data_IF_493151976814
#
_entry.id   IF_493151976814
#
_cell.length_a   1.000
_cell.length_b   1.000
_cell.length_c   1.000
_cell.angle_alpha   90.00
_cell.angle_beta   90.00
_cell.angle_gamma   90.00
#
_symmetry.space_group_name_H-M   'P 1'
#
loop_
_entity.id
_entity.type
_entity.pdbx_description
1 polymer ?
#
# COMPACT_ATOMS: atom_id res chain seq x y z
N UNK A 1 -18.53 105.71 -3.27
CA UNK A 1 -19.06 104.50 -3.65
C UNK A 1 -19.50 103.38 -3.10
N UNK A 2 -20.49 102.86 -3.51
CA UNK A 2 -21.05 102.20 -4.79
C UNK A 2 -20.03 100.83 -4.77
N UNK A 3 -21.07 100.09 -4.84
CA UNK A 3 -21.01 97.99 -4.92
C UNK A 3 -19.80 97.88 -5.16
N UNK A 4 -19.67 96.11 -4.99
CA UNK A 4 -20.39 95.34 -5.01
C UNK A 4 -20.39 94.15 -4.04
N UNK A 5 -21.74 93.51 -4.20
CA UNK A 5 -22.31 92.30 -3.65
C UNK A 5 -21.54 91.08 -4.58
N UNK A 6 -21.48 90.30 -4.33
CA UNK A 6 -21.55 89.23 -4.99
C UNK A 6 -20.47 87.78 -4.71
N UNK A 7 -21.15 86.65 -4.72
CA UNK A 7 -20.76 85.19 -4.96
C UNK A 7 -19.78 84.38 -3.48
N UNK A 8 -20.50 84.07 -2.26
CA UNK A 8 -20.65 82.60 -1.96
C UNK A 8 -21.34 81.93 -2.79
N UNK A 9 -20.11 80.80 -2.98
CA UNK A 9 -20.61 79.46 -4.14
C UNK A 9 -19.04 79.45 -5.09
N UNK A 10 -18.13 79.11 -4.66
CA UNK A 10 -17.40 78.57 -5.93
C UNK A 10 -16.35 77.12 -5.38
N UNK A 11 -15.93 76.86 -4.13
CA UNK A 11 -15.18 76.02 -3.72
C UNK A 11 -15.22 74.94 -3.02
N UNK A 12 -16.50 74.75 -3.13
CA UNK A 12 -17.05 73.10 -2.28
C UNK A 12 -17.62 72.29 -4.05
N UNK A 13 -17.32 73.01 -5.31
CA UNK A 13 -17.64 71.72 -6.45
C UNK A 13 -16.37 71.32 -7.03
N UNK A 14 -15.50 71.45 -6.44
CA UNK A 14 -13.99 70.83 -7.39
C UNK A 14 -13.62 69.69 -6.39
N UNK A 15 -13.98 69.63 -5.20
CA UNK A 15 -13.82 68.07 -4.41
C UNK A 15 -14.84 67.21 -4.63
N UNK A 16 -16.09 67.40 -4.62
CA UNK A 16 -17.16 66.98 -4.81
C UNK A 16 -17.19 66.49 -5.81
N UNK A 17 -16.16 67.18 -7.52
CA UNK A 17 -15.59 66.24 -8.43
C UNK A 17 -15.14 64.96 -8.50
N UNK A 18 -14.14 65.26 -7.92
CA UNK A 18 -13.01 64.38 -8.09
C UNK A 18 -13.53 63.14 -6.42
N UNK A 19 -13.88 63.39 -5.78
CA UNK A 19 -14.75 62.23 -5.04
C UNK A 19 -15.76 61.30 -5.84
N UNK A 20 -16.42 62.12 -6.50
CA UNK A 20 -17.45 61.57 -7.61
C UNK A 20 -16.55 60.44 -8.22
N UNK A 21 -15.37 60.83 -8.86
CA UNK A 21 -15.09 60.34 -9.83
C UNK A 21 -14.10 59.21 -9.74
N UNK A 22 -13.51 59.58 -8.41
CA UNK A 22 -13.07 58.03 -8.23
C UNK A 22 -13.77 57.37 -7.43
N UNK A 23 -15.12 57.57 -7.09
CA UNK A 23 -15.98 56.64 -6.65
C UNK A 23 -16.24 56.17 -7.47
N UNK A 24 -16.72 56.66 -8.94
CA UNK A 24 -17.00 56.28 -10.23
C UNK A 24 -16.74 54.96 -10.60
N UNK A 25 -14.98 55.60 -10.60
CA UNK A 25 -14.40 54.44 -11.35
C UNK A 25 -13.70 53.34 -10.20
N UNK A 26 -13.59 53.43 -8.86
CA UNK A 26 -14.29 52.58 -8.02
C UNK A 26 -14.95 51.38 -8.41
N UNK A 27 -15.53 52.27 -7.92
CA UNK A 27 -17.55 51.15 -8.46
C UNK A 27 -17.51 50.42 -9.79
N UNK A 28 -16.82 51.00 -11.06
CA UNK A 28 -16.35 49.94 -11.94
C UNK A 28 -15.38 49.44 -11.83
N UNK A 29 -14.25 49.10 -11.56
CA UNK A 29 -13.56 48.53 -10.94
C UNK A 29 -14.04 47.18 -10.19
N UNK A 30 -14.35 47.42 -8.99
CA UNK A 30 -15.21 46.54 -8.44
C UNK A 30 -16.29 46.03 -8.97
N UNK A 31 -17.14 46.56 -10.10
CA UNK A 31 -18.39 45.84 -10.66
C UNK A 31 -17.67 44.85 -11.83
N UNK A 32 -16.13 45.37 -12.36
CA UNK A 32 -15.66 44.55 -13.71
C UNK A 32 -14.68 43.36 -13.62
N UNK A 33 -14.54 43.39 -11.84
CA UNK A 33 -13.53 42.50 -11.55
C UNK A 33 -14.79 41.17 -10.59
N UNK A 34 -16.13 41.15 -10.40
CA UNK A 34 -17.03 41.07 -9.47
C UNK A 34 -16.31 40.75 -8.35
N UNK A 35 -15.38 41.40 -7.54
CA UNK A 35 -15.08 41.85 -6.22
C UNK A 35 -16.20 41.88 -5.42
N UNK A 36 -16.15 40.78 -4.30
CA UNK A 36 -17.67 40.84 -3.18
C UNK A 36 -16.47 41.59 -2.05
N UNK A 37 -17.18 42.40 -1.75
CA UNK A 37 -16.52 43.54 -0.59
C UNK A 37 -18.05 43.87 0.51
N UNK A 38 -17.45 43.70 1.81
CA UNK A 38 -18.18 44.23 2.66
C UNK A 38 -17.40 44.79 3.95
N UNK A 39 -18.09 45.81 4.63
CA UNK A 39 -17.56 45.95 6.24
C UNK A 39 -17.90 45.45 7.17
N UNK A 40 -17.82 45.32 8.20
CA UNK A 40 -18.36 44.96 9.62
C UNK A 40 -17.83 45.59 10.47
N UNK A 41 -18.62 45.55 12.02
CA UNK A 41 -18.12 45.81 12.87
C UNK A 41 -17.39 44.88 13.27
N UNK A 42 -16.45 45.13 14.14
CA UNK A 42 -15.29 44.33 14.67
C UNK A 42 -15.85 43.67 16.08
N UNK A 43 -17.44 42.84 16.20
CA UNK A 43 -17.84 43.04 17.72
C UNK A 43 -18.09 41.32 17.86
N UNK A 44 -18.79 40.82 18.55
CA UNK A 44 -19.11 39.21 18.15
C UNK A 44 -20.26 38.78 17.67
N UNK A 45 -20.69 39.68 16.97
CA UNK A 45 -21.75 38.97 15.83
C UNK A 45 -20.93 39.24 14.46
N UNK A 46 -19.71 39.90 14.38
CA UNK A 46 -18.94 40.84 12.77
C UNK A 46 -19.84 41.38 11.91
N UNK A 47 -20.85 42.03 12.97
CA UNK A 47 -21.85 42.59 12.36
C UNK A 47 -21.61 43.54 10.72
N UNK A 48 -22.66 42.95 9.31
CA UNK A 48 -22.42 43.59 8.24
C UNK A 48 -23.08 44.87 8.87
N UNK A 49 -22.38 46.16 7.94
CA UNK A 49 -23.02 47.42 8.07
C UNK A 49 -23.29 48.05 6.81
N UNK A 50 -22.63 47.02 5.95
CA UNK A 50 -22.19 47.51 4.47
C UNK A 50 -21.80 46.20 3.96
N UNK A 51 -22.56 46.43 2.43
CA UNK A 51 -21.75 45.35 1.58
C UNK A 51 -22.43 45.46 -0.11
N UNK A 52 -21.17 45.21 -0.96
CA UNK A 52 -22.01 45.36 -2.33
C UNK A 52 -22.71 44.27 -2.75
N UNK A 53 -23.31 44.17 -3.95
CA UNK A 53 -24.37 43.28 -4.65
C UNK A 53 -23.52 41.74 -4.54
N UNK A 54 -22.20 41.80 -5.13
CA UNK A 54 -21.45 40.32 -5.28
C UNK A 54 -21.59 39.95 -3.60
N UNK A 55 -21.46 40.66 -2.61
CA UNK A 55 -21.70 40.08 -1.50
C UNK A 55 -22.74 39.03 -1.34
N UNK A 56 -24.09 39.62 -1.68
CA UNK A 56 -24.92 39.11 -1.34
C UNK A 56 -25.67 38.01 -2.51
N UNK A 57 -24.94 37.96 -3.77
CA UNK A 57 -24.77 37.38 -4.91
C UNK A 57 -24.21 35.88 -4.63
N UNK A 58 -23.03 35.72 -4.07
CA UNK A 58 -22.37 34.79 -3.22
C UNK A 58 -23.28 33.96 -2.08
N UNK A 59 -23.77 34.42 -1.26
CA UNK A 59 -24.66 34.23 -0.33
C UNK A 59 -26.16 33.55 -0.89
N UNK A 60 -26.64 34.17 -1.90
CA UNK A 60 -27.73 33.88 -2.33
C UNK A 60 -28.89 34.01 -2.14
N UNK A 61 -29.09 35.43 -1.13
CA UNK A 61 -29.53 35.92 -0.47
C UNK A 61 -29.74 37.28 -1.00
N UNK A 62 -30.81 37.98 -0.90
CA UNK A 62 -31.16 39.65 -1.17
C UNK A 62 -30.59 40.27 -0.04
N UNK A 63 -30.10 41.65 -0.16
CA UNK A 63 -29.62 42.21 0.61
C UNK A 63 -31.16 42.13 2.36
N UNK A 64 -32.29 42.51 1.53
CA UNK A 64 -33.19 42.70 2.55
C UNK A 64 -33.54 40.80 2.76
N UNK A 65 -33.35 40.27 2.43
CA UNK A 65 -33.75 39.00 2.67
C UNK A 65 -32.66 38.61 4.30
N UNK A 66 -31.31 39.02 3.68
CA UNK A 66 -30.19 38.87 4.64
C UNK A 66 -30.50 39.44 5.73
N UNK A 67 -31.09 40.78 5.70
CA UNK A 67 -30.95 42.37 6.90
C UNK A 67 -32.69 41.00 7.60
N UNK A 68 -33.51 41.12 6.96
CA UNK A 68 -34.58 40.30 7.77
C UNK A 68 -34.16 38.46 8.41
N UNK A 69 -33.48 38.01 7.73
CA UNK A 69 -33.31 36.83 8.31
C UNK A 69 -32.02 36.95 10.00
N UNK A 70 -31.15 37.41 9.34
CA UNK A 70 -29.66 37.76 10.48
C UNK A 70 -29.38 38.48 10.72
N UNK A 71 -30.04 39.79 10.76
CA UNK A 71 -29.86 41.10 11.56
C UNK A 71 -28.80 41.66 10.95
N UNK A 72 -28.02 41.28 10.02
CA UNK A 72 -26.63 41.64 9.28
C UNK A 72 -25.62 40.40 10.21
N UNK A 73 -25.79 39.95 11.00
CA UNK A 73 -25.26 38.88 12.54
C UNK A 73 -24.63 38.32 11.26
N UNK A 74 -22.86 38.14 11.09
CA UNK A 74 -22.42 36.88 10.19
C UNK A 74 -22.44 35.75 11.25
N UNK A 75 -22.67 35.63 12.51
CA UNK A 75 -22.80 34.34 13.31
C UNK A 75 -23.97 33.83 13.76
N UNK A 76 -25.29 35.28 13.24
CA UNK A 76 -26.48 34.33 12.74
C UNK A 76 -26.49 33.39 11.33
N UNK A 77 -25.80 34.22 10.38
CA UNK A 77 -25.77 33.68 8.95
C UNK A 77 -25.23 32.22 9.17
N UNK A 78 -23.91 32.34 9.68
CA UNK A 78 -23.18 30.59 10.02
C UNK A 78 -23.44 30.11 10.79
N UNK A 79 -25.59 30.13 11.21
CA UNK A 79 -25.70 29.23 12.65
C UNK A 79 -26.15 27.89 12.54
N UNK A 80 -25.94 27.34 10.67
CA UNK A 80 -25.95 26.30 10.44
C UNK A 80 -24.50 25.37 10.11
N UNK A 81 -23.58 26.66 10.20
CA UNK A 81 -22.29 25.85 10.54
C UNK A 81 -21.15 26.13 11.13
N UNK A 82 -21.32 26.51 12.60
CA UNK A 82 -20.78 26.80 13.51
C UNK A 82 -19.43 26.77 13.69
N UNK A 83 -18.52 25.86 12.56
CA UNK A 83 -17.51 25.71 12.91
C UNK A 83 -16.93 26.54 12.25
N UNK A 84 -17.62 26.81 11.17
CA UNK A 84 -16.90 27.24 9.64
C UNK A 84 -16.86 28.91 10.30
N UNK A 85 -17.89 29.26 11.10
CA UNK A 85 -17.88 30.33 11.70
C UNK A 85 -16.84 31.08 13.01
N UNK A 86 -16.18 29.55 13.91
CA UNK A 86 -15.40 29.68 14.53
C UNK A 86 -14.06 29.33 14.18
N UNK A 87 -13.73 29.24 12.77
CA UNK A 87 -12.56 29.37 11.75
C UNK A 87 -12.40 30.85 11.58
N UNK A 88 -13.17 31.84 11.18
CA UNK A 88 -13.19 33.29 10.70
C UNK A 88 -12.81 33.97 12.42
N UNK A 89 -13.53 33.80 13.47
CA UNK A 89 -13.58 33.91 14.52
C UNK A 89 -11.81 33.74 15.24
N UNK A 90 -11.54 32.52 14.46
CA UNK A 90 -10.03 32.26 15.71
C UNK A 90 -8.92 33.19 14.39
N UNK A 91 -9.37 33.46 13.38
CA UNK A 91 -8.51 33.77 12.65
C UNK A 91 -8.23 35.27 12.80
N UNK A 92 -9.48 35.97 13.28
CA UNK A 92 -9.27 37.82 13.52
C UNK A 92 -8.51 37.30 14.99
N UNK A 93 -8.71 36.93 15.71
CA UNK A 93 -8.42 36.74 17.29
C UNK A 93 -6.95 36.53 17.46
N UNK A 94 -6.24 35.84 16.36
CA UNK A 94 -4.81 35.20 16.48
C UNK A 94 -4.19 36.30 15.41
N UNK A 95 -4.65 37.29 14.56
CA UNK A 95 -4.28 38.26 14.04
C UNK A 95 -3.92 39.41 14.73
N UNK A 96 -5.08 39.70 15.67
CA UNK A 96 -5.69 41.16 16.69
C UNK A 96 -4.54 40.73 17.50
N UNK A 97 -4.36 39.04 18.27
CA UNK A 97 -3.32 38.68 19.13
C UNK A 97 -1.82 39.09 18.66
N UNK A 98 -1.24 38.90 17.25
CA UNK A 98 0.12 39.15 16.37
C UNK A 98 -0.03 40.25 16.26
N UNK A 99 -0.99 41.31 16.31
CA UNK A 99 -0.31 42.75 15.84
C UNK A 99 -0.59 43.10 14.16
N UNK A 100 -0.94 42.21 13.73
CA UNK A 100 -1.34 42.00 12.30
C UNK A 100 -2.54 43.18 11.70
N UNK A 101 -2.23 43.37 10.89
CA UNK A 101 -2.71 44.46 9.75
C UNK A 101 -4.45 43.95 9.38
N UNK A 102 -4.51 42.51 9.42
CA UNK A 102 -5.78 42.03 8.96
C UNK A 102 -5.64 40.54 8.94
N UNK A 103 -6.64 40.01 9.08
CA UNK A 103 -6.51 37.93 9.00
C UNK A 103 -7.31 37.61 7.37
N UNK A 104 -6.86 36.40 7.35
CA UNK A 104 -6.78 35.44 6.15
C UNK A 104 -7.48 34.26 6.60
N UNK A 105 -8.72 34.12 5.94
CA UNK A 105 -9.39 32.61 6.23
C UNK A 105 -10.17 31.98 5.57
N UNK A 106 -9.96 31.00 5.27
CA UNK A 106 -11.16 29.98 3.83
C UNK A 106 -11.52 29.14 4.99
N UNK A 107 -13.07 29.27 4.41
CA UNK A 107 -13.60 28.67 5.02
C UNK A 107 -14.87 28.21 3.90
N UNK A 108 -16.27 27.33 4.16
CA UNK A 108 -17.50 27.04 3.51
C UNK A 108 -18.45 28.45 3.86
N UNK A 109 -18.77 28.77 2.86
CA UNK A 109 -19.45 29.91 3.13
C UNK A 109 -21.04 29.21 2.14
N UNK A 110 -22.22 29.05 3.73
CA UNK A 110 -23.31 28.23 3.29
C UNK A 110 -24.63 29.22 2.01
N UNK A 111 -25.22 29.01 1.44
CA UNK A 111 -26.19 29.34 0.61
C UNK A 111 -27.65 28.90 0.75
N UNK A 112 -28.31 30.06 0.29
CA UNK A 112 -30.02 29.99 0.12
C UNK A 112 -29.87 28.53 -0.41
N UNK A 113 -29.88 28.42 -0.84
CA UNK A 113 -30.79 26.69 -2.10
C UNK A 113 -29.68 25.95 -0.92
N UNK A 114 -29.71 25.97 0.23
CA UNK A 114 -28.54 24.32 0.62
C UNK A 114 -27.30 24.38 0.50
N UNK A 115 -26.73 24.66 -0.51
CA UNK A 115 -25.27 24.59 -1.57
C UNK A 115 -24.43 24.89 -0.20
N UNK A 116 -23.17 24.91 -0.71
CA UNK A 116 -21.96 25.62 0.43
C UNK A 116 -20.87 25.80 -0.93
N UNK A 117 -20.39 26.55 -1.20
CA UNK A 117 -19.00 27.20 -1.30
C UNK A 117 -17.82 27.43 -0.57
N UNK A 118 -16.60 27.04 -1.06
CA UNK A 118 -15.59 27.89 -0.58
C UNK A 118 -15.20 29.20 -0.21
N UNK A 119 -15.00 30.27 0.47
CA UNK A 119 -14.39 31.31 0.13
C UNK A 119 -13.11 31.61 1.00
N UNK A 120 -12.58 32.58 0.52
CA UNK A 120 -11.29 32.86 1.22
C UNK A 120 -11.89 34.62 1.52
N UNK A 121 -11.91 35.02 3.21
CA UNK A 121 -12.14 36.09 3.58
C UNK A 121 -10.88 36.90 3.47
N UNK A 122 -10.24 37.90 3.25
CA UNK A 122 -9.30 38.60 3.63
C UNK A 122 -9.92 40.11 3.87
N UNK A 123 -9.79 40.07 5.64
CA UNK A 123 -9.97 41.06 6.29
C UNK A 123 -9.32 42.07 6.11
N UNK A 124 -9.46 43.00 6.22
CA UNK A 124 -8.32 44.44 6.92
C UNK A 124 -9.04 45.17 8.11
N UNK A 125 -8.25 45.53 9.06
CA UNK A 125 -8.30 46.66 10.13
C UNK A 125 -8.43 47.90 9.78
N UNK A 126 -9.05 48.66 10.44
CA UNK A 126 -9.04 49.85 9.78
C UNK A 126 -8.98 50.89 11.32
N UNK A 127 -8.56 51.99 11.12
CA UNK A 127 -8.67 52.85 12.04
C UNK A 127 -10.25 53.37 12.05
N UNK A 128 -11.11 53.21 11.27
CA UNK A 128 -12.54 53.87 11.83
C UNK A 128 -12.95 52.73 12.51
N UNK A 129 -14.12 53.53 13.51
CA UNK A 129 -14.94 53.06 14.42
C UNK A 129 -16.39 53.89 14.59
N UNK A 130 -17.64 52.77 14.41
CA UNK A 130 -18.51 53.44 14.12
C UNK A 130 -19.31 53.22 16.05
N UNK A 131 -19.47 54.13 16.79
CA UNK A 131 -20.26 54.38 17.94
C UNK A 131 -18.96 53.57 18.69
N UNK A 132 -17.88 53.80 18.65
CA UNK A 132 -17.08 53.12 19.04
C UNK A 132 -16.26 51.82 19.04
N UNK A 133 -16.83 51.13 18.19
CA UNK A 133 -17.00 49.57 17.64
C UNK A 133 -15.79 49.81 16.52
N UNK A 134 -14.55 49.28 16.28
CA UNK A 134 -13.94 49.58 15.10
C UNK A 134 -14.37 48.51 13.73
N UNK A 135 -13.67 49.01 12.87
CA UNK A 135 -14.80 48.34 11.59
C UNK A 135 -13.52 47.76 10.80
N UNK A 136 -14.15 46.65 10.54
CA UNK A 136 -13.03 45.87 9.39
C UNK A 136 -14.11 46.00 7.55
N UNK A 137 -12.49 45.89 6.69
CA UNK A 137 -13.41 45.51 5.15
C UNK A 137 -12.91 44.26 4.82
N UNK A 138 -13.97 43.78 4.31
CA UNK A 138 -13.78 41.97 4.29
C UNK A 138 -14.02 42.01 2.39
N UNK A 139 -12.95 41.16 1.91
CA UNK A 139 -12.98 40.93 0.65
C UNK A 139 -13.14 39.75 0.86
N UNK A 140 -13.82 38.74 -0.34
CA UNK A 140 -14.63 37.50 -0.66
C UNK A 140 -14.06 37.03 -2.11
N UNK A 141 -13.09 35.90 -2.11
CA UNK A 141 -12.40 35.11 -3.28
C UNK A 141 -13.18 33.94 -3.25
N UNK A 142 -13.68 33.65 -4.12
CA UNK A 142 -14.41 32.12 -4.55
C UNK A 142 -13.27 31.15 -4.68
N UNK A 143 -12.77 30.02 -3.98
CA UNK A 143 -11.47 29.30 -4.06
C UNK A 143 -12.55 27.70 -4.67
N UNK A 144 -13.39 27.83 -4.70
CA UNK A 144 -13.99 26.49 -4.69
C UNK A 144 -13.26 25.44 -5.58
N UNK A 145 -12.88 26.02 -6.65
CA UNK A 145 -12.05 25.23 -8.13
C UNK A 145 -10.71 24.64 -7.31
N UNK A 146 -9.91 25.38 -6.66
CA UNK A 146 -8.63 26.16 -6.25
C UNK A 146 -8.70 24.49 -5.07
N UNK A 147 -9.57 24.41 -4.26
CA UNK A 147 -10.13 24.22 -3.09
C UNK A 147 -9.99 22.03 -3.70
N UNK A 148 -11.30 22.50 -4.49
CA UNK A 148 -11.04 20.95 -5.36
C UNK A 148 -10.04 20.37 -5.88
N UNK A 149 -9.34 21.23 -6.91
CA UNK A 149 -8.08 21.09 -7.72
C UNK A 149 -7.19 19.96 -6.49
N UNK A 150 -7.02 21.17 -5.56
CA UNK A 150 -5.84 21.17 -4.65
C UNK A 150 -6.38 19.42 -3.75
N UNK A 151 -7.27 19.29 -3.16
CA UNK A 151 -7.92 18.04 -2.43
C UNK A 151 -7.67 17.06 -3.33
N UNK A 152 -8.15 16.74 -4.71
CA UNK A 152 -7.81 15.93 -5.47
C UNK A 152 -6.39 15.73 -6.08
N UNK A 153 -5.48 16.73 -5.99
CA UNK A 153 -3.77 16.62 -5.80
C UNK A 153 -3.41 15.34 -4.90
N UNK A 154 -3.61 15.95 -3.50
CA UNK A 154 -3.87 15.77 -2.61
C UNK A 154 -3.80 13.80 -2.22
N UNK A 155 -5.25 13.81 -2.81
CA UNK A 155 -5.73 12.37 -3.16
C UNK A 155 -4.76 11.40 -3.98
N UNK A 156 -4.50 11.93 -5.35
CA UNK A 156 -3.99 11.50 -6.20
C UNK A 156 -2.54 11.19 -5.69
N UNK A 157 -1.78 12.30 -4.82
CA UNK A 157 -0.85 11.84 -4.33
C UNK A 157 -0.49 11.25 -3.55
N UNK A 158 -1.22 10.73 -2.56
CA UNK A 158 -1.45 10.06 -1.14
C UNK A 158 -1.54 8.49 -1.95
N UNK A 159 -2.26 8.20 -3.18
CA UNK A 159 -2.38 7.21 -3.95
C UNK A 159 -1.66 6.86 -4.34
N UNK A 160 -0.13 7.61 -5.37
CA UNK A 160 0.70 6.98 -5.57
C UNK A 160 1.94 6.68 -4.87
N UNK A 161 1.85 7.27 -3.83
CA UNK A 161 2.97 6.67 -2.62
C UNK A 161 2.62 5.71 -2.12
N UNK A 162 1.41 5.19 -2.06
CA UNK A 162 1.07 3.81 -1.51
C UNK A 162 1.42 2.80 -2.90
N UNK A 163 1.14 3.13 -4.12
CA UNK A 163 1.58 2.43 -4.83
C UNK A 163 3.18 2.33 -4.78
N UNK A 164 3.98 3.31 -4.99
CA UNK A 164 5.50 3.70 -4.27
C UNK A 164 5.47 2.32 -3.50
N UNK A 165 5.33 2.73 -2.20
CA UNK A 165 5.82 1.89 -1.01
C UNK A 165 5.50 0.11 -1.83
N UNK A 166 4.36 -0.17 -1.74
CA UNK A 166 4.03 -1.93 -2.66
C UNK A 166 4.95 -1.90 -3.69
N UNK A 167 5.61 -1.11 -4.41
CA UNK A 167 6.71 -1.54 -5.46
C UNK A 167 8.18 -1.73 -4.88
N UNK A 168 8.48 -1.06 -4.17
CA UNK A 168 9.43 -0.92 -3.21
C UNK A 168 9.31 -1.89 -2.28
N UNK A 169 8.39 -2.74 -1.77
CA UNK A 169 8.41 -3.64 -1.25
C UNK A 169 8.26 -5.04 -1.43
N UNK A 170 7.61 -5.15 -2.70
CA UNK A 170 7.54 -6.09 -4.22
C UNK A 170 9.10 -6.10 -4.28
N UNK A 171 9.70 -5.25 -4.83
CA UNK A 171 11.16 -5.29 -5.30
C UNK A 171 12.37 -5.86 -4.37
N UNK A 172 12.11 -5.80 -2.66
CA UNK A 172 12.77 -5.98 -2.05
C UNK A 172 12.80 -7.81 -1.68
N UNK A 173 11.44 -7.89 -1.50
CA UNK A 173 11.41 -9.57 -1.80
C UNK A 173 12.19 -10.03 -3.03
N UNK A 174 11.42 -9.66 -4.14
CA UNK A 174 12.20 -10.13 -5.32
C UNK A 174 13.91 -10.07 -5.83
N UNK A 175 14.69 -9.34 -4.83
CA UNK A 175 16.33 -9.15 -4.31
C UNK A 175 16.44 -10.05 -3.72
N UNK A 176 15.69 -10.60 -2.34
CA UNK A 176 15.94 -11.74 -1.60
C UNK A 176 15.81 -12.86 -2.40
N UNK A 177 15.02 -13.34 -2.72
CA UNK A 177 14.60 -14.60 -3.76
C UNK A 177 15.71 -14.81 -4.82
N UNK A 178 16.05 -13.42 -5.43
CA UNK A 178 16.98 -14.05 -6.45
C UNK A 178 18.85 -13.97 -6.02
N UNK A 179 18.95 -13.38 -4.63
CA UNK A 179 20.16 -13.83 -4.01
C UNK A 179 20.20 -15.12 -3.50
N UNK A 180 19.32 -15.98 -2.96
CA UNK A 180 19.56 -17.21 -2.22
C UNK A 180 19.16 -18.41 -2.84
N UNK A 181 19.45 -19.24 -3.14
CA UNK A 181 19.35 -20.42 -3.45
C UNK A 181 18.11 -21.35 -3.06
N UNK A 182 18.53 -21.11 -1.63
CA UNK A 182 17.60 -22.13 -0.85
C UNK A 182 16.46 -21.31 -0.44
N UNK A 183 15.58 -21.96 -0.64
CA UNK A 183 14.48 -21.37 0.32
C UNK A 183 13.85 -20.92 1.52
N UNK A 184 14.89 -21.94 2.33
CA UNK A 184 14.72 -21.24 3.99
C UNK A 184 15.19 -20.53 4.84
N UNK A 185 16.58 -19.96 3.59
CA UNK A 185 17.38 -18.56 4.04
C UNK A 185 16.75 -17.28 4.01
N UNK A 186 15.59 -16.94 3.04
CA UNK A 186 14.25 -15.81 2.95
C UNK A 186 12.91 -16.19 3.48
N UNK A 187 12.35 -17.54 3.35
CA UNK A 187 11.28 -17.40 3.44
C UNK A 187 10.28 -16.35 4.56
N UNK A 188 11.32 -16.79 5.34
CA UNK A 188 10.72 -16.00 7.02
C UNK A 188 10.76 -14.06 6.76
N UNK A 189 11.69 -13.72 5.97
CA UNK A 189 11.67 -12.51 5.68
C UNK A 189 10.90 -11.96 4.76
N UNK A 190 10.62 -12.50 3.51
CA UNK A 190 9.27 -12.48 2.66
C UNK A 190 7.93 -12.36 3.75
N UNK A 191 8.04 -13.26 4.55
CA UNK A 191 6.51 -13.68 4.66
C UNK A 191 6.54 -12.01 6.13
N UNK A 192 7.54 -11.83 6.88
CA UNK A 192 7.45 -11.04 7.70
C UNK A 192 7.27 -9.41 6.54
N UNK A 193 7.73 -9.28 5.51
CA UNK A 193 7.63 -7.99 4.57
C UNK A 193 6.10 -8.28 4.34
N UNK A 194 5.48 -9.61 4.02
CA UNK A 194 3.94 -9.52 3.35
C UNK A 194 3.08 -9.12 4.49
N UNK A 195 3.17 -9.68 5.94
CA UNK A 195 2.67 -9.49 7.54
C UNK A 195 2.78 -7.64 7.62
N UNK A 196 3.88 -7.44 7.66
CA UNK A 196 4.52 -5.85 8.00
C UNK A 196 3.40 -4.79 7.32
N UNK A 197 3.93 -5.14 5.70
CA UNK A 197 3.44 -4.54 4.86
C UNK A 197 1.33 -4.59 4.51
N UNK A 198 0.75 -5.30 4.84
CA UNK A 198 -0.49 -6.07 4.82
C UNK A 198 -0.66 -5.65 5.97
N UNK A 199 -0.05 -5.57 7.22
CA UNK A 199 -0.83 -5.17 8.90
C UNK A 199 -1.63 -6.34 9.23
N UNK A 200 -1.25 -7.72 8.53
CA UNK A 200 -2.04 -8.78 8.93
C UNK A 200 -1.25 -9.36 10.38
N UNK A 201 -2.58 -10.67 10.69
CA UNK A 201 -2.31 -11.12 12.20
C UNK A 201 -1.17 -12.70 11.46
N UNK A 202 -1.33 -13.06 10.67
CA UNK A 202 -0.31 -14.00 10.09
C UNK A 202 -0.15 -13.78 8.74
N UNK A 203 1.60 -14.19 8.26
CA UNK A 203 1.53 -14.73 7.00
C UNK A 203 2.01 -15.67 6.48
N UNK A 204 1.84 -16.96 5.62
CA UNK A 204 2.07 -17.92 5.47
C UNK A 204 2.15 -18.58 4.34
N UNK A 205 2.60 -19.59 3.65
CA UNK A 205 2.53 -20.52 2.59
C UNK A 205 2.41 -22.02 2.90
N UNK A 206 1.15 -22.33 2.20
CA UNK A 206 1.20 -23.84 2.24
C UNK A 206 1.55 -24.53 0.28
N UNK A 207 2.24 -26.37 0.98
CA UNK A 207 2.45 -27.15 -0.16
C UNK A 207 1.13 -27.36 -0.55
N UNK A 208 0.80 -27.88 -1.32
CA UNK A 208 0.14 -28.93 -2.14
C UNK A 208 0.40 -30.00 -2.39
N UNK A 209 0.01 -31.25 -2.34
CA UNK A 209 0.67 -32.47 -2.27
C UNK A 209 -0.68 -33.74 -2.68
N UNK A 210 -0.74 -33.53 -3.74
CA UNK A 210 -2.71 -34.35 -4.53
C UNK A 210 -3.51 -33.94 -3.50
N UNK A 211 -3.86 -34.17 -2.52
CA UNK A 211 -5.24 -33.82 -2.03
C UNK A 211 -4.64 -33.16 -0.68
N UNK A 212 -3.79 -32.95 0.05
CA UNK A 212 -3.40 -32.27 0.87
C UNK A 212 -2.17 -31.37 1.10
N UNK A 213 -2.84 -30.61 1.90
CA UNK A 213 -1.88 -29.15 2.42
C UNK A 213 -1.06 -28.96 3.19
N UNK A 214 0.37 -28.68 3.34
CA UNK A 214 0.82 -28.10 4.36
C UNK A 214 1.38 -27.20 4.83
N UNK A 215 1.19 -26.57 5.90
CA UNK A 215 1.72 -25.17 6.22
C UNK A 215 3.23 -25.11 6.55
N UNK A 216 4.41 -24.96 5.58
CA UNK A 216 5.25 -25.01 5.31
C UNK A 216 6.27 -23.81 5.43
N UNK A 217 5.68 -22.72 5.99
CA UNK A 217 6.25 -21.64 7.15
C UNK A 217 5.39 -20.62 6.85
N UNK A 218 5.36 -20.13 8.44
CA UNK A 218 4.12 -19.19 9.03
C UNK A 218 5.38 -17.84 9.95
N UNK A 219 4.79 -16.84 9.22
CA UNK A 219 5.39 -15.72 10.12
C UNK A 219 4.28 -15.36 11.23
N UNK A 220 3.97 -14.73 12.34
CA UNK A 220 2.74 -14.40 12.83
C UNK A 220 3.54 -13.21 13.53
N UNK A 221 2.60 -11.93 13.94
CA UNK A 221 2.85 -10.94 14.49
C UNK A 221 3.23 -11.23 16.36
N UNK A 222 3.41 -10.71 16.96
CA UNK A 222 4.10 -10.72 18.23
C UNK A 222 3.36 -11.63 19.26
N UNK A 223 2.00 -11.06 19.53
CA UNK A 223 0.57 -11.24 20.26
C UNK A 223 0.06 -12.70 19.31
N UNK A 224 0.25 -13.13 18.84
CA UNK A 224 -0.92 -14.30 17.80
C UNK A 224 0.01 -15.68 17.91
N UNK A 225 -0.76 -16.50 17.85
CA UNK A 225 -0.36 -17.87 18.39
C UNK A 225 -0.50 -18.63 16.63
N UNK A 226 0.62 -19.36 16.44
CA UNK A 226 0.96 -19.90 15.51
C UNK A 226 0.04 -21.03 15.16
N UNK A 227 -0.14 -21.35 14.07
CA UNK A 227 -0.80 -22.47 13.61
C UNK A 227 -0.15 -23.44 13.07
N UNK A 228 0.92 -23.51 12.71
CA UNK A 228 1.78 -24.13 11.41
C UNK A 228 1.35 -25.77 11.80
N UNK A 229 1.86 -25.58 12.96
CA UNK A 229 1.77 -27.28 13.57
C UNK A 229 0.20 -27.77 13.50
N UNK A 230 -0.62 -27.25 13.01
CA UNK A 230 -1.87 -27.36 13.44
C UNK A 230 -2.89 -27.67 11.95
N UNK A 231 -2.17 -26.64 11.38
CA UNK A 231 -1.75 -26.94 9.74
C UNK A 231 -1.11 -27.41 8.72
N UNK A 232 -1.32 -28.79 8.98
CA UNK A 232 -0.64 -30.14 8.59
C UNK A 232 -1.64 -30.95 7.77
N UNK A 233 -1.58 -31.34 6.78
CA UNK A 233 -2.46 -32.42 5.97
C UNK A 233 -3.45 -32.16 5.73
N UNK A 234 -3.97 -30.58 5.83
CA UNK A 234 -5.34 -30.37 5.88
C UNK A 234 -5.63 -30.67 4.65
N UNK A 235 -7.47 -30.63 4.16
CA UNK A 235 -8.09 -31.34 2.84
C UNK A 235 -8.08 -30.04 2.01
N UNK A 236 -7.73 -30.35 0.42
CA UNK A 236 -7.97 -29.63 -0.42
C UNK A 236 -9.23 -28.75 -0.89
N UNK A 237 -10.27 -29.57 -0.59
CA UNK A 237 -11.31 -29.02 -0.01
C UNK A 237 -11.86 -27.98 0.71
N UNK A 238 -11.08 -27.40 1.85
CA UNK A 238 -10.73 -25.94 1.76
C UNK A 238 -10.73 -24.96 1.17
N UNK A 239 -10.42 -25.26 -0.02
CA UNK A 239 -9.81 -23.96 -1.48
C UNK A 239 -11.81 -24.12 -2.31
N UNK A 240 -12.33 -25.52 -2.12
CA UNK A 240 -13.21 -25.94 -2.94
C UNK A 240 -14.57 -24.53 -3.46
N UNK A 241 -14.31 -23.40 -2.74
CA UNK A 241 -15.24 -22.42 -3.37
C UNK A 241 -14.44 -21.51 -4.30
N UNK A 242 -13.33 -21.52 -4.36
CA UNK A 242 -12.22 -20.95 -5.56
C UNK A 242 -11.45 -21.88 -6.14
N UNK A 243 -11.60 -23.07 -6.11
CA UNK A 243 -10.71 -24.51 -6.58
C UNK A 243 -10.04 -23.70 -8.15
N UNK A 244 -11.31 -23.34 -8.85
CA UNK A 244 -11.13 -22.88 -10.11
C UNK A 244 -10.14 -21.34 -10.14
N UNK A 245 -10.76 -20.70 -9.54
CA UNK A 245 -10.10 -19.22 -10.05
C UNK A 245 -8.70 -19.51 -9.20
N UNK A 246 -8.25 -20.55 -8.53
CA UNK A 246 -6.66 -20.99 -7.47
C UNK A 246 -6.00 -21.60 -9.04
N UNK A 247 -6.50 -22.41 -9.47
CA UNK A 247 -5.97 -23.19 -10.85
C UNK A 247 -5.61 -21.91 -11.85
N UNK A 248 -6.50 -21.09 -12.34
CA UNK A 248 -6.27 -20.19 -12.96
C UNK A 248 -5.56 -19.04 -13.09
N UNK A 249 -4.62 -19.28 -11.81
CA UNK A 249 -3.38 -18.51 -11.18
C UNK A 249 -4.16 -17.39 -10.43
N UNK A 250 -5.65 -16.84 -9.96
CA UNK A 250 -6.37 -15.48 -9.29
C UNK A 250 -5.70 -15.87 -7.94
N UNK A 251 -5.79 -14.41 -7.48
CA UNK A 251 -5.53 -14.53 -6.49
C UNK A 251 -7.26 -14.08 -5.41
N UNK A 252 -7.54 -14.65 -4.03
CA UNK A 252 -8.64 -14.50 -3.80
C UNK A 252 -8.77 -13.67 -2.32
N UNK A 253 -9.56 -12.65 -2.07
CA UNK A 253 -9.85 -11.76 -1.19
C UNK A 253 -11.30 -11.88 -0.79
N UNK A 254 -11.22 -12.28 0.75
CA UNK A 254 -12.08 -12.91 2.03
C UNK A 254 -12.41 -11.59 2.63
N UNK A 255 -13.23 -10.73 2.66
CA UNK A 255 -13.19 -9.63 3.38
C UNK A 255 -13.33 -9.69 4.70
N UNK A 256 -14.53 -10.65 4.62
CA UNK A 256 -15.50 -11.11 5.72
C UNK A 256 -15.40 -12.50 5.58
N UNK A 257 -14.82 -13.30 6.46
CA UNK A 257 -15.37 -14.82 6.61
C UNK A 257 -16.83 -15.14 7.16
N UNK A 258 -17.10 -14.63 7.85
CA UNK A 258 -18.38 -15.06 8.13
C UNK A 258 -19.60 -15.42 7.08
N UNK A 259 -19.00 -14.38 5.65
CA UNK A 259 -20.26 -14.76 4.87
C UNK A 259 -20.06 -16.19 4.24
N UNK A 260 -19.37 -16.89 4.36
CA UNK A 260 -18.71 -18.24 3.96
C UNK A 260 -19.75 -19.57 4.78
N UNK A 261 -20.15 -18.90 5.93
CA UNK A 261 -20.95 -19.70 6.98
C UNK A 261 -22.31 -20.73 5.81
N UNK A 262 -22.70 -19.46 4.94
CA UNK A 262 -24.12 -20.35 4.04
C UNK A 262 -23.11 -20.63 3.01
N UNK A 263 -22.17 -20.38 2.24
CA UNK A 263 -21.80 -20.85 1.18
C UNK A 263 -20.96 -21.80 1.24
N UNK A 264 -20.22 -22.48 2.27
CA UNK A 264 -18.94 -23.17 2.43
C UNK A 264 -19.09 -23.76 3.86
N UNK A 265 -19.93 -24.26 5.01
CA UNK A 265 -19.58 -24.78 5.87
C UNK A 265 -18.57 -24.95 6.53
N UNK A 266 -17.56 -25.98 5.87
CA UNK A 266 -16.46 -26.94 6.10
C UNK A 266 -15.54 -25.64 5.99
N UNK A 267 -15.39 -24.68 5.31
CA UNK A 267 -14.32 -23.91 4.71
C UNK A 267 -14.50 -22.79 6.29
N UNK A 268 -15.62 -22.29 6.40
CA UNK A 268 -16.08 -21.60 7.46
C UNK A 268 -15.83 -21.92 8.77
N UNK A 269 -16.05 -23.04 9.06
CA UNK A 269 -15.69 -24.10 10.72
C UNK A 269 -13.93 -24.04 10.49
N UNK A 270 -13.45 -24.24 10.10
CA UNK A 270 -12.11 -24.10 10.18
C UNK A 270 -10.96 -22.58 10.23
N UNK A 271 -11.80 -21.76 8.95
CA UNK A 271 -11.47 -20.63 9.39
C UNK A 271 -11.97 -19.68 10.91
N UNK A 272 -12.94 -19.76 10.93
CA UNK A 272 -13.34 -19.57 12.37
C UNK A 272 -12.96 -20.04 13.58
N UNK A 273 -12.45 -21.62 13.68
CA UNK A 273 -11.35 -21.95 14.72
C UNK A 273 -9.96 -21.21 14.90
N UNK A 274 -9.33 -20.85 13.91
CA UNK A 274 -8.45 -20.15 13.88
C UNK A 274 -8.59 -18.53 13.65
N UNK A 275 -9.54 -18.20 13.89
CA UNK A 275 -9.97 -16.88 14.51
C UNK A 275 -9.85 -16.30 13.72
N UNK A 276 -10.11 -16.82 12.29
CA UNK A 276 -9.80 -15.86 10.93
C UNK A 276 -11.25 -15.13 10.46
N UNK A 277 -11.01 -13.47 10.18
CA UNK A 277 -12.20 -13.21 9.73
C UNK A 277 -12.13 -12.35 8.47
N UNK A 278 -10.67 -12.13 7.80
CA UNK A 278 -10.36 -11.54 6.91
C UNK A 278 -9.27 -12.26 6.28
N UNK A 279 -8.90 -12.35 4.68
CA UNK A 279 -7.67 -13.01 4.43
C UNK A 279 -7.39 -12.85 2.84
N UNK A 280 -6.15 -12.55 2.48
CA UNK A 280 -6.07 -12.82 0.83
C UNK A 280 -5.40 -13.89 0.85
N UNK A 281 -5.56 -14.65 -0.32
CA UNK A 281 -4.94 -15.89 -0.68
C UNK A 281 -4.03 -16.07 -2.10
N UNK A 282 -3.36 -16.30 -2.62
CA UNK A 282 -2.84 -15.96 -3.82
C UNK A 282 -1.83 -17.71 -4.29
N UNK A 283 -2.21 -17.79 -5.29
CA UNK A 283 -2.06 -19.62 -5.82
C UNK A 283 -0.44 -19.73 -6.36
N UNK A 284 0.05 -20.49 -6.27
CA UNK A 284 1.39 -20.89 -6.59
C UNK A 284 1.35 -21.95 -7.82
N UNK A 285 1.18 -21.67 -9.12
CA UNK A 285 0.74 -22.37 -9.80
C UNK A 285 1.94 -22.79 -11.15
N UNK A 286 2.71 -24.22 -10.97
CA UNK A 286 3.68 -24.20 -11.85
C UNK A 286 2.95 -25.45 -13.02
N UNK A 287 3.49 -25.44 -14.41
CA UNK A 287 2.98 -25.95 -15.49
C UNK A 287 1.84 -26.18 -15.49
N UNK A 288 0.72 -25.64 -15.64
CA UNK A 288 -0.41 -25.32 -15.30
C UNK A 288 -1.54 -26.00 -13.79
N UNK A 289 -0.50 -26.90 -12.83
CA UNK A 289 -0.73 -27.26 -11.68
C UNK A 289 -0.77 -26.73 -10.42
N UNK A 290 -1.89 -26.52 -9.62
CA UNK A 290 -1.73 -25.78 -8.28
C UNK A 290 -0.73 -26.61 -7.78
N UNK A 291 0.28 -25.72 -7.26
CA UNK A 291 1.41 -26.39 -6.16
C UNK A 291 1.37 -26.03 -4.46
N UNK A 292 1.09 -24.86 -4.46
CA UNK A 292 0.96 -24.23 -3.05
C UNK A 292 -0.04 -22.91 -3.20
N UNK A 293 -0.06 -22.52 -2.29
CA UNK A 293 -0.43 -20.77 -2.00
C UNK A 293 0.75 -20.49 -0.91
N UNK A 294 0.22 -19.03 -1.06
CA UNK A 294 0.68 -18.11 0.31
C UNK A 294 -0.96 -17.42 0.68
N UNK A 295 -0.67 -16.77 1.90
CA UNK A 295 -1.81 -16.01 2.19
C UNK A 295 -0.97 -15.03 3.41
N UNK A 296 -1.90 -14.27 3.83
CA UNK A 296 -1.96 -13.58 5.07
C UNK A 296 -3.50 -13.26 5.53
N UNK A 297 -3.72 -13.25 6.67
CA UNK A 297 -5.30 -13.23 7.46
C UNK A 297 -5.36 -12.08 8.06
N UNK A 298 -6.44 -11.69 8.43
CA UNK A 298 -6.76 -9.96 9.24
C UNK A 298 -6.25 -9.25 9.41
N UNK A 299 -6.31 -8.49 7.99
CA UNK A 299 -5.40 -7.45 8.23
C UNK A 299 -6.86 -6.37 6.96
N UNK A 300 -6.77 -5.10 7.29
CA UNK A 300 -7.20 -4.07 6.64
C UNK A 300 -8.24 -4.18 5.26
N UNK A 301 -9.38 -4.49 5.08
CA UNK A 301 -10.30 -4.76 3.42
C UNK A 301 -8.88 -3.87 2.61
N UNK A 302 -8.97 -2.93 2.88
CA UNK A 302 -8.17 -1.88 1.71
C UNK A 302 -7.51 -2.17 1.68
N UNK A 303 -6.19 -2.80 2.55
CA UNK A 303 -4.97 -3.38 2.01
C UNK A 303 -5.30 -4.39 0.92
N UNK A 304 -6.00 -5.60 1.62
CA UNK A 304 -6.04 -6.91 1.04
C UNK A 304 -6.92 -6.96 -0.41
N UNK A 305 -7.82 -5.98 -0.70
CA UNK A 305 -7.82 -5.85 -1.77
C UNK A 305 -6.75 -5.32 -3.13
N UNK A 306 -5.71 -4.98 -2.73
CA UNK A 306 -5.01 -5.25 -3.80
C UNK A 306 -3.85 -6.38 -3.51
N UNK A 307 -4.03 -7.04 -4.70
CA UNK A 307 -3.74 -8.22 -4.61
C UNK A 307 -2.42 -8.44 -5.04
N UNK A 308 -2.21 -7.66 -6.08
CA UNK A 308 -0.62 -8.03 -7.29
C UNK A 308 0.62 -7.91 -6.70
N UNK A 309 0.95 -7.61 -5.43
CA UNK A 309 1.97 -8.06 -4.72
C UNK A 309 1.90 -9.54 -4.41
N UNK A 310 0.80 -9.85 -4.00
CA UNK A 310 0.74 -11.18 -3.79
C UNK A 310 1.11 -12.03 -5.18
N UNK A 311 0.20 -11.55 -6.00
CA UNK A 311 0.34 -12.49 -7.22
C UNK A 311 1.91 -11.93 -7.44
N UNK A 312 2.51 -11.65 -7.77
CA UNK A 312 4.01 -11.32 -8.18
C UNK A 312 4.99 -11.82 -7.38
N UNK A 313 4.67 -12.05 -5.47
CA UNK A 313 5.46 -12.85 -5.09
C UNK A 313 5.15 -14.28 -5.04
N UNK A 314 3.88 -14.71 -5.42
CA UNK A 314 3.58 -15.99 -5.38
C UNK A 314 3.94 -16.80 -7.03
N UNK A 315 3.98 -15.91 -8.12
CA UNK A 315 4.42 -16.17 -8.95
C UNK A 315 6.05 -16.63 -9.00
N UNK A 316 6.56 -15.24 -8.62
CA UNK A 316 8.23 -15.71 -8.26
C UNK A 316 8.69 -17.00 -7.53
N UNK A 317 8.25 -16.54 -6.26
CA UNK A 317 8.27 -18.22 -5.50
C UNK A 317 8.45 -19.41 -6.14
N UNK A 318 7.50 -19.76 -7.16
CA UNK A 318 7.20 -20.52 -7.99
C UNK A 318 8.20 -21.21 -8.51
N UNK A 319 8.98 -19.91 -9.41
CA UNK A 319 10.07 -19.55 -10.29
C UNK A 319 11.50 -19.84 -9.28
N UNK A 320 11.43 -19.60 -8.22
CA UNK A 320 12.11 -20.09 -6.88
C UNK A 320 12.16 -21.73 -6.36
N UNK A 321 10.98 -22.35 -6.31
CA UNK A 321 11.05 -23.52 -6.60
C UNK A 321 11.69 -24.49 -7.20
N UNK A 322 11.05 -23.95 -8.42
CA UNK A 322 11.52 -24.88 -10.02
C UNK A 322 13.05 -24.50 -10.20
N UNK A 323 13.71 -23.39 -9.66
CA UNK A 323 14.91 -23.18 -9.68
C UNK A 323 15.77 -24.11 -8.27
N UNK A 324 15.09 -24.18 -8.01
CA UNK A 324 16.04 -25.12 -6.65
C UNK A 324 15.99 -26.53 -6.99
N UNK A 325 14.75 -27.15 -7.53
CA UNK A 325 14.96 -28.54 -8.02
C UNK A 325 15.87 -28.73 -9.19
N UNK A 326 15.70 -27.72 -10.68
CA UNK A 326 16.81 -27.68 -11.01
C UNK A 326 18.56 -27.77 -11.02
N UNK A 327 18.68 -26.63 -9.92
CA UNK A 327 19.97 -26.90 -9.39
C UNK A 327 20.16 -28.42 -8.96
N UNK A 328 19.09 -28.80 -7.65
CA UNK A 328 19.56 -30.38 -7.03
C UNK A 328 19.63 -31.30 -8.37
N UNK A 329 19.46 -31.26 -9.17
CA UNK A 329 18.82 -32.01 -10.63
C UNK A 329 20.67 -31.78 -10.95
N UNK A 330 21.18 -30.26 -11.03
CA UNK A 330 22.30 -30.48 -11.82
C UNK A 330 23.29 -30.69 -10.96
N UNK A 331 23.29 -30.86 -9.52
CA UNK A 331 23.92 -30.78 -8.84
C UNK A 331 24.39 -32.58 -8.71
N UNK A 332 23.03 -33.19 -8.74
CA UNK A 332 23.32 -34.90 -8.70
C UNK A 332 23.76 -34.82 -9.97
N UNK A 333 23.63 -34.54 -11.11
CA UNK A 333 24.00 -35.09 -12.34
C UNK A 333 25.64 -34.92 -12.51
N UNK A 334 25.91 -33.36 -11.96
CA UNK A 334 27.43 -33.45 -11.57
C UNK A 334 28.39 -34.45 -11.38
N UNK A 335 28.19 -34.62 -9.36
CA UNK A 335 28.90 -35.20 -8.95
C UNK A 335 28.18 -36.86 -8.50
N UNK A 336 27.28 -37.67 -9.04
CA UNK A 336 26.87 -38.92 -9.26
C UNK A 336 26.72 -39.63 -10.62
N UNK A 337 27.26 -40.89 -10.31
CA UNK A 337 26.57 -41.90 -11.19
C UNK A 337 25.24 -42.64 -11.50
N UNK A 338 24.61 -42.21 -12.66
CA UNK A 338 23.30 -42.20 -12.98
C UNK A 338 22.99 -43.70 -12.82
N UNK A 339 23.89 -44.50 -13.17
CA UNK A 339 23.23 -46.49 -12.88
C UNK A 339 23.41 -46.09 -11.29
N UNK A 340 24.45 -46.82 -10.94
CA UNK A 340 24.81 -46.81 -9.61
C UNK A 340 24.42 -45.92 -8.06
N UNK A 341 23.94 -44.70 -8.69
CA UNK A 341 23.79 -43.85 -7.84
C UNK A 341 24.97 -43.52 -6.90
N UNK A 342 25.83 -43.89 -6.93
CA UNK A 342 27.56 -43.99 -6.16
C UNK A 342 28.09 -42.54 -6.54
N UNK A 343 28.97 -41.86 -6.08
CA UNK A 343 29.71 -40.22 -6.40
C UNK A 343 30.10 -40.93 -7.65
N UNK A 344 30.29 -40.24 -8.59
CA UNK A 344 31.17 -40.09 -10.02
C UNK A 344 32.55 -39.57 -9.95
N UNK A 345 33.03 -39.74 -10.90
CA UNK A 345 34.51 -39.44 -10.73
C UNK A 345 34.71 -37.87 -10.71
N UNK A 346 34.30 -37.03 -11.13
CA UNK A 346 33.89 -35.77 -10.90
C UNK A 346 34.07 -35.61 -9.61
N UNK A 347 33.43 -35.73 -8.77
CA UNK A 347 33.11 -35.64 -7.35
C UNK A 347 34.55 -36.51 -6.45
N UNK A 348 35.08 -37.56 -6.76
CA UNK A 348 36.00 -38.09 -6.63
C UNK A 348 37.22 -37.08 -6.71
N UNK A 349 37.71 -36.44 -8.16
CA UNK A 349 38.65 -35.35 -8.30
C UNK A 349 38.46 -33.97 -7.22
N UNK A 350 37.45 -33.60 -6.83
CA UNK A 350 37.06 -32.48 -5.83
C UNK A 350 37.47 -33.08 -4.69
N UNK A 351 37.01 -34.17 -4.07
CA UNK A 351 37.01 -34.82 -2.73
C UNK A 351 38.80 -34.44 -2.29
N UNK A 352 39.63 -35.34 -3.29
CA UNK A 352 41.13 -35.48 -3.37
C UNK A 352 41.58 -34.63 -3.35
N UNK A 353 41.35 -33.24 -4.04
CA UNK A 353 41.66 -31.95 -3.84
C UNK A 353 41.34 -31.35 -2.54
N UNK A 354 40.50 -31.08 -2.23
CA UNK A 354 40.13 -31.13 -0.73
C UNK A 354 40.73 -31.93 0.28
N UNK A 355 40.65 -32.86 0.18
CA UNK A 355 42.06 -33.48 1.04
C UNK A 355 43.13 -33.23 1.45
N UNK A 356 43.76 -33.21 -0.08
CA UNK A 356 44.98 -32.25 -0.03
C UNK A 356 45.38 -30.73 0.18
N UNK A 357 44.29 -30.05 0.53
CA UNK A 357 44.36 -29.08 1.12
C UNK A 357 44.13 -29.16 2.46
N UNK A 358 43.87 -29.96 3.04
CA UNK A 358 43.64 -29.94 4.80
C UNK A 358 44.76 -30.57 5.10
N UNK A 359 45.36 -29.96 6.08
CA UNK A 359 46.28 -29.88 7.05
C UNK A 359 45.72 -30.98 7.99
N UNK A 360 44.45 -31.30 7.98
CA UNK A 360 43.86 -31.67 9.82
C UNK A 360 43.27 -33.23 9.75
N UNK A 361 44.00 -34.10 8.76
CA UNK A 361 43.83 -35.54 8.73
C UNK A 361 44.58 -36.69 9.34
N UNK A 362 44.47 -37.35 10.49
CA UNK A 362 45.71 -38.24 10.82
C UNK A 362 45.56 -39.33 9.89
N UNK A 363 44.77 -39.52 9.51
CA UNK A 363 44.98 -41.19 8.63
C UNK A 363 43.65 -41.09 7.64
N UNK A 364 44.11 -42.15 6.52
CA UNK A 364 43.13 -42.19 5.49
C UNK A 364 43.26 -43.20 4.72
N UNK A 365 42.28 -44.31 4.49
CA UNK A 365 41.91 -45.49 3.86
C UNK A 365 41.10 -45.62 2.83
N UNK A 366 41.89 -46.09 1.67
CA UNK A 366 41.46 -46.49 0.15
C UNK A 366 41.57 -47.61 -0.56
N UNK A 367 40.41 -48.05 -0.65
CA UNK A 367 39.73 -49.25 -1.02
C UNK A 367 39.67 -49.19 -2.74
N UNK A 368 39.97 -49.90 -3.34
CA UNK A 368 39.91 -50.02 -4.98
C UNK A 368 39.53 -51.21 -5.55
N UNK A 369 38.86 -51.15 -6.14
CA UNK A 369 37.36 -52.06 -6.77
C UNK A 369 37.00 -52.11 -7.84
N UNK A 370 37.64 -53.41 -8.57
CA UNK A 370 37.11 -53.83 -10.17
C UNK A 370 35.77 -55.01 -9.84
N UNK A 371 35.20 -54.94 -10.85
CA UNK A 371 34.00 -56.08 -11.60
C UNK A 371 34.54 -57.22 -12.23
N UNK A 372 35.13 -58.30 -11.89
CA UNK A 372 36.00 -58.90 -12.62
C UNK A 372 34.56 -59.85 -13.79
N UNK A 373 34.85 -60.15 -14.72
CA UNK A 373 34.11 -60.81 -15.77
C UNK A 373 32.83 -60.05 -16.44
N UNK A 374 32.39 -58.73 -15.80
CA UNK A 374 31.50 -57.64 -16.62
C UNK A 374 30.81 -57.82 -17.87
N UNK A 375 32.17 -58.29 -18.86
CA UNK A 375 32.17 -57.64 -20.43
C UNK A 375 31.53 -59.37 -20.94
N UNK A 376 31.87 -59.96 -20.28
CA UNK A 376 31.81 -61.74 -20.50
C UNK A 376 30.35 -61.45 -20.14
N UNK A 377 29.51 -61.28 -18.86
CA UNK A 377 28.25 -60.63 -18.40
C UNK A 377 27.31 -60.24 -19.97
N UNK A 378 27.60 -58.96 -20.28
CA UNK A 378 27.41 -58.04 -21.03
C UNK A 378 27.24 -58.81 -22.34
N UNK A 379 28.07 -59.82 -22.74
CA UNK A 379 28.20 -60.23 -24.09
C UNK A 379 27.25 -61.58 -24.37
N UNK A 380 26.93 -62.45 -23.17
CA UNK A 380 25.72 -63.69 -23.08
C UNK A 380 24.82 -63.26 -21.91
N UNK A 381 24.64 -61.96 -21.38
CA UNK A 381 23.12 -61.95 -20.96
C UNK A 381 22.54 -60.66 -21.33
N UNK A 382 23.42 -59.36 -22.23
CA UNK A 382 23.19 -58.52 -22.83
C UNK A 382 23.68 -57.26 -21.25
N UNK A 383 23.50 -56.19 -22.08
CA UNK A 383 23.77 -54.96 -21.09
C UNK A 383 23.45 -54.72 -19.82
N UNK A 384 21.75 -55.00 -19.91
CA UNK A 384 20.73 -54.30 -19.07
C UNK A 384 20.73 -55.39 -17.58
N UNK A 385 21.61 -56.84 -18.12
CA UNK A 385 22.01 -57.61 -17.24
C UNK A 385 23.10 -56.99 -16.04
N UNK A 386 24.21 -57.24 -17.07
CA UNK A 386 25.76 -56.17 -16.36
C UNK A 386 25.47 -54.77 -15.47
N UNK A 387 24.22 -54.03 -16.21
CA UNK A 387 23.68 -52.84 -15.17
C UNK A 387 23.68 -53.21 -14.04
N UNK A 388 22.91 -54.13 -13.80
CA UNK A 388 22.17 -54.47 -12.60
C UNK A 388 23.51 -55.14 -11.48
N UNK A 389 24.02 -55.93 -12.08
CA UNK A 389 25.47 -56.46 -11.46
C UNK A 389 26.32 -55.23 -10.95
N UNK A 390 26.24 -54.08 -11.71
CA UNK A 390 27.07 -52.38 -11.31
C UNK A 390 26.27 -52.21 -10.16
N UNK A 391 24.75 -52.03 -9.98
CA UNK A 391 23.76 -51.70 -9.10
C UNK A 391 24.03 -52.33 -7.77
N UNK A 392 24.15 -53.49 -7.88
CA UNK A 392 24.24 -54.61 -6.89
C UNK A 392 25.92 -54.37 -6.30
N UNK A 393 26.74 -54.38 -7.04
CA UNK A 393 27.83 -54.21 -6.18
C UNK A 393 28.19 -52.84 -5.37
N UNK A 394 27.56 -51.39 -6.11
CA UNK A 394 27.83 -50.46 -5.54
C UNK A 394 26.73 -50.56 -4.34
N UNK A 395 25.43 -51.27 -4.27
CA UNK A 395 24.93 -50.86 -2.82
C UNK A 395 25.44 -52.59 -2.07
N UNK A 396 26.13 -53.23 -2.34
CA UNK A 396 27.18 -54.05 -1.15
C UNK A 396 28.38 -53.31 -0.73
N UNK A 397 28.85 -52.51 -1.45
CA UNK A 397 29.90 -51.17 -1.00
C UNK A 397 28.93 -50.35 0.05
N UNK A 398 28.00 -49.97 -0.44
CA UNK A 398 27.12 -48.85 0.25
C UNK A 398 27.25 -49.39 2.05
N UNK A 399 26.44 -50.74 1.90
CA UNK A 399 26.19 -51.75 2.91
C UNK A 399 27.24 -51.58 3.69
N UNK A 400 28.29 -52.33 3.27
CA UNK A 400 30.00 -52.71 3.77
C UNK A 400 30.23 -51.49 4.29
N UNK A 401 30.50 -50.32 4.18
CA UNK A 401 30.92 -48.99 4.39
C UNK A 401 29.94 -47.62 4.52
N UNK A 402 29.43 -48.02 5.61
CA UNK A 402 28.35 -47.34 5.58
C UNK A 402 28.53 -45.43 5.68
N UNK A 403 29.33 -45.49 6.43
CA UNK A 403 30.42 -44.21 6.71
C UNK A 403 31.43 -43.44 5.48
N UNK A 404 31.58 -44.66 4.84
CA UNK A 404 32.67 -44.17 3.51
C UNK A 404 32.28 -43.73 2.46
N UNK A 405 32.64 -42.63 1.57
CA UNK A 405 32.45 -42.08 -0.11
C UNK A 405 32.43 -43.21 -0.44
N UNK A 406 31.61 -43.60 -1.57
CA UNK A 406 31.90 -44.29 -2.54
C UNK A 406 31.60 -43.91 -4.23
N UNK A 407 32.88 -44.14 -4.67
CA UNK A 407 32.67 -43.73 -6.06
C UNK A 407 32.82 -44.94 -7.01
N UNK A 408 32.50 -44.39 -8.41
CA UNK A 408 32.67 -45.08 -9.38
C UNK A 408 33.13 -44.09 -10.43
N UNK A 409 34.62 -44.66 -10.59
CA UNK A 409 35.93 -43.99 -11.35
C UNK A 409 35.67 -44.26 -13.19
N UNK A 410 35.11 -45.69 -13.36
CA UNK A 410 35.18 -45.81 -14.67
C UNK A 410 33.75 -47.16 -14.79
N UNK A 411 33.61 -48.04 -16.21
CA UNK A 411 33.21 -48.85 -16.20
C UNK A 411 32.90 -49.76 -15.14
N UNK A 412 33.64 -50.83 -14.85
CA UNK A 412 33.39 -51.52 -13.74
C UNK A 412 34.31 -51.17 -12.68
N UNK A 413 34.75 -50.25 -12.53
CA UNK A 413 35.69 -49.33 -11.35
C UNK A 413 35.20 -48.32 -10.59
#
# INVERSE_FOLDING_TARGET
MKSVLGSYKEKDMENSFNLSTISNEYNMLMTSLHISVSKHLLNDDFQVIWANRFFYDKTGYTKEEYDQNFHGSVRLYFSSAPEEYQTIEKAVKDALTANQRGYDAVCKMPRKDGSSIWIRFIGTFTNESIDGVPVIYVVYTDVNDLVNARTKVEKEHSKSQNMLRKELQTMECLKRMYGCMDMAEYMDDILYIIGTFLEAERAYMFEINDTKMDCIYEWCRADIVPQMDYCQRMDIKLLEPWYEEFCQGKSIVIPNADALKEENTYTFEVLHKQGIHSMVLSPIVMHDQLTGFIGADNSNVELLMNTSMMETLSYFIGISIEKSELNDKLIYHSFYDELTGAFNRNKYLQDIEKLCQSDSFTSLGVVYMDINGLKDINDHMGHKFGDQILIEGAEMLKKAFPAGDIYRLGGDE
#
